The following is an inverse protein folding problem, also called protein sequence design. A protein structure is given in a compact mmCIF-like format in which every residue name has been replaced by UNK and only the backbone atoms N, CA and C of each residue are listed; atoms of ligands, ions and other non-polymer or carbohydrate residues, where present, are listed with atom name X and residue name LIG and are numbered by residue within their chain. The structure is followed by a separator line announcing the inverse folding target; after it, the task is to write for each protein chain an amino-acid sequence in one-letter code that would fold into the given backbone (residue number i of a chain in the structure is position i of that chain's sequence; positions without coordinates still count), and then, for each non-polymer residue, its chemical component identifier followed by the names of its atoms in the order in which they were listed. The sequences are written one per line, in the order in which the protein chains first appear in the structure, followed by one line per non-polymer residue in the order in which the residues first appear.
data_IF_089890014746
#
_entry.id   IF_089890014746
#
_cell.length_a   1.000
_cell.length_b   1.000
_cell.length_c   1.000
_cell.angle_alpha   90.00
_cell.angle_beta   90.00
_cell.angle_gamma   90.00
#
_symmetry.space_group_name_H-M   'P 1'
#
loop_
_entity.id
_entity.type
_entity.pdbx_description
1 polymer ?
#
# COMPACT_ATOMS: atom_id res chain seq x y z
N UNK A 1 -4.65 -9.61 -7.92
CA UNK A 1 -3.26 -9.19 -7.82
C UNK A 1 -2.79 -7.56 -7.61
N UNK A 2 -1.78 -7.96 -6.63
CA UNK A 2 -1.36 -6.34 -5.92
C UNK A 2 -0.25 -6.07 -6.77
N UNK A 3 -0.16 -4.67 -6.76
CA UNK A 3 1.16 -4.05 -7.64
C UNK A 3 1.43 -2.72 -7.04
N UNK A 4 2.57 -2.50 -6.73
CA UNK A 4 3.24 -1.11 -6.25
C UNK A 4 4.47 -1.02 -6.90
N UNK A 5 4.08 0.39 -7.87
CA UNK A 5 4.86 1.00 -8.67
C UNK A 5 5.50 2.38 -7.79
N UNK A 6 6.69 2.66 -8.10
CA UNK A 6 6.90 4.30 -7.72
C UNK A 6 6.44 5.12 -8.20
N UNK A 7 7.35 6.56 -8.23
CA UNK A 7 7.08 7.94 -8.90
C UNK A 7 7.73 7.49 -10.61
N UNK A 8 8.48 7.00 -10.60
CA UNK A 8 9.31 7.06 -11.60
C UNK A 8 8.43 5.44 -12.90
N UNK A 9 7.44 4.53 -12.31
CA UNK A 9 6.98 4.08 -12.82
C UNK A 9 7.61 2.45 -12.60
N UNK A 10 8.67 2.63 -12.04
CA UNK A 10 9.21 1.25 -11.16
C UNK A 10 8.44 0.07 -10.76
N UNK A 11 8.56 -0.91 -10.97
CA UNK A 11 7.98 -1.78 -10.12
C UNK A 11 8.63 -2.06 -8.63
N UNK A 12 8.13 -1.58 -7.57
CA UNK A 12 8.33 -1.78 -6.30
C UNK A 12 8.44 -3.54 -5.99
N UNK A 13 7.19 -4.22 -6.14
CA UNK A 13 6.80 -4.92 -5.84
C UNK A 13 5.37 -6.28 -6.31
N UNK A 14 4.53 -6.88 -6.32
CA UNK A 14 3.69 -7.64 -6.76
C UNK A 14 3.44 -8.60 -5.67
N UNK A 15 1.79 -8.94 -5.57
CA UNK A 15 1.19 -10.24 -4.84
C UNK A 15 0.22 -10.85 -5.63
N UNK A 16 0.10 -11.86 -5.19
CA UNK A 16 -0.98 -12.45 -6.21
C UNK A 16 -1.85 -13.28 -4.43
N UNK A 17 -2.98 -12.54 -5.14
CA UNK A 17 -4.17 -13.38 -3.73
C UNK A 17 -5.11 -13.63 -4.24
N UNK A 18 -5.66 -14.98 -3.90
CA UNK A 18 -7.33 -15.48 -4.34
C UNK A 18 -8.43 -14.53 -4.16
N UNK A 19 -7.86 -13.20 -2.95
CA UNK A 19 -9.01 -12.32 -2.73
C UNK A 19 -8.71 -10.93 -2.64
N UNK A 20 -8.93 -10.13 -2.89
CA UNK A 20 -9.03 -8.47 -2.57
C UNK A 20 -9.94 -7.97 -1.54
N UNK A 21 -9.29 -8.60 -0.12
CA UNK A 21 -9.65 -8.40 1.11
C UNK A 21 -8.60 -7.42 1.65
N UNK A 22 -9.14 -6.74 2.95
CA UNK A 22 -8.20 -6.19 3.78
C UNK A 22 -6.82 -6.31 4.13
N UNK A 23 -7.13 -8.09 4.46
CA UNK A 23 -6.13 -8.98 5.18
C UNK A 23 -4.94 -8.92 3.99
N UNK A 24 -5.26 -8.62 2.83
CA UNK A 24 -4.16 -9.28 1.53
C UNK A 24 -3.49 -7.88 1.33
N UNK A 25 -4.48 -6.67 1.54
CA UNK A 25 -4.29 -5.42 1.01
C UNK A 25 -3.25 -5.01 1.83
N UNK A 26 -3.59 -5.09 3.49
CA UNK A 26 -2.73 -5.14 4.53
C UNK A 26 -1.12 -5.50 4.26
N UNK A 27 -0.85 -6.73 4.25
CA UNK A 27 0.09 -7.64 4.07
C UNK A 27 0.76 -7.35 2.71
N UNK A 28 0.32 -7.04 1.32
CA UNK A 28 0.89 -6.39 0.27
C UNK A 28 1.62 -5.03 0.90
N UNK A 29 1.02 -4.18 1.89
CA UNK A 29 1.54 -2.71 1.64
C UNK A 29 2.87 -2.74 2.89
N UNK A 30 2.88 -3.94 3.99
CA UNK A 30 3.60 -4.39 4.85
C UNK A 30 4.96 -4.58 4.12
N UNK A 31 4.89 -5.69 2.88
CA UNK A 31 6.06 -6.08 2.15
C UNK A 31 6.56 -5.07 1.66
N UNK A 32 5.50 -3.85 0.91
CA UNK A 32 6.34 -3.04 0.16
C UNK A 32 7.10 -2.08 1.31
N UNK A 33 6.10 -1.62 1.99
CA UNK A 33 6.78 -0.24 3.24
C UNK A 33 8.24 -0.94 4.15
N UNK A 34 7.81 -2.74 4.44
CA UNK A 34 9.25 -2.79 5.04
C UNK A 34 10.28 -3.03 4.19
N UNK A 35 10.40 -3.31 2.91
CA UNK A 35 11.26 -3.56 1.58
C UNK A 35 12.71 -2.17 1.83
N UNK A 36 13.79 -3.05 2.07
CA UNK A 36 14.76 -1.66 2.46
C UNK A 36 15.24 -0.83 1.56
N UNK A 37 15.18 -0.81 0.42
CA UNK A 37 15.11 0.34 -0.74
C UNK A 37 13.97 0.96 -0.83
N UNK A 38 12.60 0.98 -0.36
CA UNK A 38 11.66 1.78 -0.58
C UNK A 38 11.63 2.62 0.92
N UNK A 39 11.33 3.85 0.30
CA UNK A 39 11.28 5.31 0.77
C UNK A 39 9.82 5.37 1.59
N UNK A 40 9.91 5.79 2.79
CA UNK A 40 8.39 6.07 3.25
C UNK A 40 7.43 6.77 1.95
N UNK A 41 6.42 6.27 1.66
CA UNK A 41 5.50 6.86 0.81
C UNK A 41 4.67 8.45 1.62
N UNK A 42 5.00 9.13 0.79
CA UNK A 42 3.96 10.77 1.08
C UNK A 42 2.72 10.28 0.17
N UNK A 43 2.27 10.22 -0.47
CA UNK A 43 1.07 9.25 -1.24
C UNK A 43 1.12 7.95 -1.79
N UNK A 44 0.00 7.01 -1.23
CA UNK A 44 -0.13 6.44 -1.74
C UNK A 44 -1.49 6.33 -2.94
N UNK A 45 -1.23 6.06 -4.33
CA UNK A 45 -2.18 5.85 -4.74
C UNK A 45 -2.97 4.02 -5.04
N UNK A 46 -4.12 3.80 -4.81
CA UNK A 46 -4.50 2.89 -5.09
C UNK A 46 -5.77 3.03 -5.59
N UNK A 47 -5.88 1.21 -5.94
CA UNK A 47 -7.56 1.54 -6.64
C UNK A 47 -7.96 1.24 -5.99
N UNK A 48 -10.01 2.07 -6.43
CA UNK A 48 -10.98 1.90 -6.00
C UNK A 48 -11.32 0.74 -5.12
N UNK A 49 -10.46 -0.20 -4.65
CA UNK A 49 -10.73 -1.31 -3.59
C UNK A 49 -10.93 -0.93 -2.42
N UNK A 50 -12.23 -1.06 -1.86
CA UNK A 50 -12.32 -0.82 0.27
C UNK A 50 -11.74 -1.51 0.57
N UNK A 51 -11.11 -2.12 0.16
CA UNK A 51 -9.92 -3.11 1.21
C UNK A 51 -8.74 -2.22 1.65
N UNK A 52 -8.29 -0.93 0.49
CA UNK A 52 -7.43 -0.41 0.90
C UNK A 52 -7.18 0.60 2.03
N UNK A 53 -8.42 1.38 1.95
CA UNK A 53 -8.27 2.72 3.21
C UNK A 53 -8.47 1.83 4.79
N UNK A 54 -8.98 0.83 4.72
CA UNK A 54 -9.27 0.08 6.29
C UNK A 54 -7.62 -0.26 6.32
N UNK A 55 -7.19 -0.90 5.45
CA UNK A 55 -5.69 -1.17 5.30
C UNK A 55 -4.37 -0.20 5.71
N UNK A 56 -4.84 0.80 4.96
CA UNK A 56 -3.80 2.11 5.64
C UNK A 56 -4.23 2.79 6.57
N UNK A 57 -5.34 2.69 6.87
CA UNK A 57 -5.59 3.25 8.61
C UNK A 57 -4.71 2.34 9.78
N UNK A 58 -4.82 0.75 9.52
CA UNK A 58 -4.45 0.29 10.49
C UNK A 58 -2.47 0.69 10.40
N UNK A 59 -2.01 0.78 9.26
CA UNK A 59 -0.73 0.82 9.35
C UNK A 59 -0.17 2.22 10.15
N UNK A 60 -1.38 3.44 9.72
CA UNK A 60 -0.73 4.34 10.31
C UNK A 60 -1.00 4.09 11.84
N UNK A 61 -1.88 3.64 12.30
CA UNK A 61 -1.96 3.22 14.15
C UNK A 61 -0.58 2.42 14.10
N UNK A 62 -0.36 1.24 13.28
CA UNK A 62 0.82 0.48 13.37
C UNK A 62 2.29 1.45 13.41
N UNK A 63 2.26 2.55 13.38
CA UNK A 63 3.08 3.40 12.80
C UNK A 63 4.26 2.71 11.71
N UNK A 64 4.02 1.92 10.94
CA UNK A 64 4.41 1.56 9.79
C UNK A 64 4.78 2.62 8.52
N UNK A 65 3.27 3.02 8.78
CA UNK A 65 2.98 4.16 7.70
C UNK A 65 2.68 5.60 8.51
N UNK A 66 3.55 6.85 8.09
CA UNK A 66 3.55 8.16 8.69
C UNK A 66 1.61 8.43 8.45
N UNK A 67 1.65 9.06 9.37
CA UNK A 67 0.25 9.35 9.89
C UNK A 67 -0.23 10.74 8.43
N UNK A 68 0.63 11.54 8.11
CA UNK A 68 0.92 12.24 6.62
C UNK A 68 1.02 11.89 5.89
N UNK A 69 0.85 10.78 5.42
CA UNK A 69 0.53 9.96 4.19
C UNK A 69 -0.65 10.05 3.72
N UNK A 70 -1.03 10.26 2.49
CA UNK A 70 -2.13 10.72 2.07
C UNK A 70 -2.40 9.55 1.33
N UNK A 71 -3.88 9.38 1.11
CA UNK A 71 -4.66 8.07 0.17
C UNK A 71 -5.30 9.09 -0.74
N UNK A 72 -4.99 8.70 -1.94
CA UNK A 72 -5.33 9.02 -3.43
C UNK A 72 -5.86 7.77 -4.21
N UNK A 73 -7.24 7.93 -4.25
CA UNK A 73 -7.87 7.20 -5.29
C UNK A 73 -7.18 7.34 -6.86
N UNK A 74 -6.90 5.84 -7.49
CA UNK A 74 -6.55 6.24 -9.10
C UNK A 74 -8.02 6.45 -9.80
N UNK A 75 -8.51 7.55 -10.29
CA UNK A 75 -9.10 7.34 -11.30
C UNK A 75 -9.22 6.10 -12.72
#
# INVERSE_FOLDING_TARGET
MYRAVDSNGQTLDFMFSAKRDKKAAKRFFIKVLKAKHNKQPRVINADQNPACPPAIEELKESGLLSNECELSEAE
#
